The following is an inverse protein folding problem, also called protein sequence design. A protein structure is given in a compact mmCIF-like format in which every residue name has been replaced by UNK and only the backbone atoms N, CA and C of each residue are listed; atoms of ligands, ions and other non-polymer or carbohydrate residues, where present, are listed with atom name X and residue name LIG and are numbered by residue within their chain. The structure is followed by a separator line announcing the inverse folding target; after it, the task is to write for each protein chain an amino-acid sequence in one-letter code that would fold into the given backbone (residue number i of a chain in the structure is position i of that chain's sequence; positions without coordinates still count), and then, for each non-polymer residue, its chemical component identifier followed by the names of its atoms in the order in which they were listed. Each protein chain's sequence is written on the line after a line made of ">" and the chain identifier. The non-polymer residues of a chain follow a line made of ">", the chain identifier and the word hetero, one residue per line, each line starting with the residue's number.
data_IF_425507959779
#
_entry.id   IF_425507959779
#
_cell.length_a   1.000
_cell.length_b   1.000
_cell.length_c   1.000
_cell.angle_alpha   90.00
_cell.angle_beta   90.00
_cell.angle_gamma   90.00
#
_symmetry.space_group_name_H-M   'P 1'
#
loop_
_entity.id
_entity.type
_entity.pdbx_description
1 polymer ?
#
# COMPACT_ATOMS: atom_id res chain seq x y z
N UNK A 1 3.53 -20.47 30.25
CA UNK A 1 2.52 -20.24 29.67
C UNK A 1 1.90 -20.92 28.90
N UNK A 2 0.57 -21.20 28.71
CA UNK A 2 -0.07 -21.86 27.94
C UNK A 2 -0.32 -20.62 26.59
N UNK A 3 -0.21 -21.22 25.07
CA UNK A 3 -0.52 -20.70 24.46
C UNK A 3 -2.09 -20.80 24.11
N UNK A 4 -2.49 -19.79 24.06
CA UNK A 4 -3.82 -19.82 23.58
C UNK A 4 -4.35 -20.19 22.35
N UNK A 5 -5.66 -20.98 22.30
CA UNK A 5 -6.22 -21.84 20.89
C UNK A 5 -6.51 -20.92 20.16
N UNK A 6 -6.45 -21.02 18.87
CA UNK A 6 -7.28 -19.54 18.27
C UNK A 6 -8.52 -20.38 17.35
N UNK A 7 -9.70 -19.98 17.72
CA UNK A 7 -10.99 -20.71 17.26
C UNK A 7 -11.29 -19.46 16.01
N UNK A 8 -11.38 -19.88 14.96
CA UNK A 8 -11.35 -19.12 13.22
C UNK A 8 -12.89 -19.74 12.68
N UNK A 9 -14.44 -19.06 12.58
CA UNK A 9 -15.21 -19.36 11.33
C UNK A 9 -14.76 -19.55 10.23
N UNK A 10 -14.43 -20.09 9.26
CA UNK A 10 -14.47 -20.23 8.08
C UNK A 10 -15.57 -20.21 7.23
N UNK A 11 -16.10 -19.78 6.12
CA UNK A 11 -17.44 -19.91 5.39
C UNK A 11 -17.05 -19.04 4.11
N UNK A 12 -18.61 -18.63 3.72
CA UNK A 12 -18.58 -18.24 2.22
C UNK A 12 -18.81 -16.56 2.95
N UNK A 13 -18.73 -15.28 2.33
CA UNK A 13 -19.59 -13.87 2.73
C UNK A 13 -20.93 -14.15 3.37
N UNK A 14 -21.74 -13.62 3.90
CA UNK A 14 -22.78 -13.59 4.67
C UNK A 14 -23.33 -14.95 5.02
N UNK A 15 -22.69 -16.12 4.93
CA UNK A 15 -23.10 -17.10 5.71
C UNK A 15 -23.58 -17.49 7.20
N UNK A 16 -23.90 -16.31 8.27
CA UNK A 16 -23.85 -16.11 9.42
C UNK A 16 -22.27 -16.39 10.25
N UNK A 17 -21.35 -16.27 9.71
CA UNK A 17 -20.19 -16.97 10.90
C UNK A 17 -20.03 -16.00 11.99
N UNK A 18 -20.85 -14.60 11.89
CA UNK A 18 -21.18 -14.28 13.37
C UNK A 18 -21.66 -14.48 14.41
N UNK A 19 -22.96 -15.07 13.79
CA UNK A 19 -23.94 -15.95 14.74
C UNK A 19 -22.94 -16.74 15.48
N UNK A 20 -21.99 -17.77 14.53
CA UNK A 20 -21.03 -18.69 15.75
C UNK A 20 -19.87 -17.85 16.74
N UNK A 21 -19.73 -16.96 16.22
CA UNK A 21 -18.60 -15.76 16.96
C UNK A 21 -19.00 -15.56 18.41
N UNK A 22 -20.47 -14.80 18.07
CA UNK A 22 -21.00 -14.36 19.45
C UNK A 22 -21.59 -15.61 20.46
N UNK A 23 -21.75 -16.52 19.82
CA UNK A 23 -22.69 -17.70 20.90
C UNK A 23 -21.38 -18.35 20.96
N UNK A 24 -19.72 -18.30 20.94
CA UNK A 24 -18.69 -18.49 21.23
C UNK A 24 -18.23 -17.47 22.17
N UNK A 25 -18.93 -16.46 22.05
CA UNK A 25 -18.45 -14.96 23.12
C UNK A 25 -18.80 -15.36 24.29
N UNK A 26 -20.12 -16.62 24.33
CA UNK A 26 -20.66 -16.29 25.54
C UNK A 26 -19.89 -17.11 26.86
N UNK A 27 -18.86 -18.34 26.35
CA UNK A 27 -18.03 -18.83 27.41
C UNK A 27 -16.93 -18.10 27.92
N UNK A 28 -16.95 -18.15 29.10
CA UNK A 28 -16.15 -17.56 29.97
C UNK A 28 -14.73 -17.00 29.34
N UNK A 29 -14.31 -18.32 29.18
CA UNK A 29 -12.97 -19.13 28.69
C UNK A 29 -12.52 -18.81 27.32
N UNK A 30 -13.61 -17.99 26.49
CA UNK A 30 -13.51 -17.39 25.12
C UNK A 30 -13.15 -15.94 25.13
N UNK A 31 -12.59 -15.41 24.32
CA UNK A 31 -12.26 -13.81 24.08
C UNK A 31 -12.91 -13.92 22.75
N UNK A 32 -13.74 -12.57 22.40
CA UNK A 32 -13.67 -12.18 21.29
C UNK A 32 -12.67 -10.79 20.51
N UNK A 33 -12.79 -10.74 19.17
CA UNK A 33 -11.68 -9.58 19.37
C UNK A 33 -12.80 -8.22 18.98
N UNK A 34 -14.04 -8.25 19.38
CA UNK A 34 -14.81 -7.24 18.91
C UNK A 34 -15.72 -7.54 17.49
N UNK A 35 -16.18 -6.64 17.04
CA UNK A 35 -17.36 -6.47 16.32
C UNK A 35 -16.92 -5.90 14.46
N UNK A 36 -15.26 -5.96 14.95
CA UNK A 36 -14.59 -5.04 13.19
C UNK A 36 -14.32 -6.33 12.82
N UNK A 37 -14.36 -6.44 11.32
CA UNK A 37 -13.60 -6.99 10.25
C UNK A 37 -12.63 -6.20 9.92
N UNK A 38 -11.65 -6.32 9.80
CA UNK A 38 -10.05 -6.22 9.26
C UNK A 38 -10.15 -6.85 7.92
N UNK A 39 -10.15 -6.45 6.63
CA UNK A 39 -10.13 -6.71 5.44
C UNK A 39 -9.01 -6.58 4.67
N UNK A 40 -8.06 -5.49 4.79
CA UNK A 40 -6.76 -4.99 4.17
C UNK A 40 -5.92 -5.98 4.42
N UNK A 41 -6.33 -7.19 5.14
CA UNK A 41 -5.32 -8.31 4.75
C UNK A 41 -5.70 -9.06 2.96
N UNK A 42 -6.88 -9.54 3.22
CA UNK A 42 -7.33 -9.57 1.59
C UNK A 42 -7.99 -8.94 0.67
N UNK A 43 -8.41 -7.10 1.17
CA UNK A 43 -8.48 -6.79 -0.16
C UNK A 43 -7.31 -6.04 -1.17
N UNK A 44 -7.78 -5.85 -2.26
CA UNK A 44 -6.83 -4.94 -3.04
C UNK A 44 -6.13 -4.25 -2.55
N UNK A 45 -4.71 -4.22 -3.65
CA UNK A 45 -3.92 -2.81 -2.36
C UNK A 45 -3.39 -3.57 -1.16
N UNK A 46 -3.91 -4.59 -0.30
CA UNK A 46 -3.78 -4.82 1.01
C UNK A 46 -2.80 -5.96 0.87
N UNK A 47 -2.42 -6.57 1.89
CA UNK A 47 -1.29 -7.20 2.40
C UNK A 47 -1.15 -8.50 1.36
N UNK A 48 -1.90 -9.13 0.86
CA UNK A 48 -2.12 -10.52 0.11
C UNK A 48 -1.72 -9.76 -1.25
N UNK A 49 -2.11 -8.65 -1.92
CA UNK A 49 -2.31 -8.38 -3.46
C UNK A 49 -0.04 -7.47 -3.01
N UNK A 50 0.05 -7.27 -1.72
CA UNK A 50 1.91 -6.79 -2.05
C UNK A 50 2.47 -7.95 -1.62
N UNK A 51 2.30 -9.04 -1.03
CA UNK A 51 2.91 -10.27 -1.04
C UNK A 51 3.10 -11.32 -2.61
N UNK A 52 1.90 -10.88 -3.34
CA UNK A 52 2.45 -11.10 -4.74
C UNK A 52 3.01 -10.73 -5.63
N UNK A 53 2.91 -8.72 -5.32
CA UNK A 53 3.80 -7.63 -5.62
C UNK A 53 5.40 -7.91 -5.58
N UNK A 54 5.87 -8.39 -4.39
CA UNK A 54 6.85 -9.08 -3.64
C UNK A 54 7.09 -10.38 -4.32
N UNK A 55 6.65 -11.20 -4.12
CA UNK A 55 7.12 -12.81 -3.84
C UNK A 55 7.26 -13.24 -5.17
N UNK A 56 5.68 -12.84 -5.70
CA UNK A 56 5.85 -13.96 -6.93
C UNK A 56 5.64 -13.50 -8.35
N UNK A 57 6.49 -11.85 -8.34
CA UNK A 57 6.07 -10.68 -8.94
C UNK A 57 7.77 -10.41 -9.55
N UNK A 58 8.54 -10.90 -10.39
CA UNK A 58 10.43 -10.19 -9.91
C UNK A 58 10.45 -9.59 -11.00
N UNK A 59 10.23 -8.36 -10.91
CA UNK A 59 9.84 -6.98 -11.59
C UNK A 59 9.76 -6.20 -10.27
N UNK A 60 11.27 -5.06 -10.36
CA UNK A 60 11.52 -3.96 -9.45
C UNK A 60 10.42 -2.82 -9.72
N UNK A 61 9.89 -2.95 -11.16
CA UNK A 61 9.33 -1.45 -11.26
C UNK A 61 7.56 -1.71 -10.78
N UNK A 62 7.39 -3.45 -10.86
CA UNK A 62 5.70 -3.94 -10.14
C UNK A 62 5.84 -4.00 -8.94
N UNK A 63 7.30 -4.23 -8.49
CA UNK A 63 7.55 -4.42 -6.86
C UNK A 63 7.17 -2.85 -6.19
N UNK A 64 7.71 -1.95 -6.55
CA UNK A 64 7.66 -0.65 -6.42
C UNK A 64 5.88 -0.12 -6.34
N UNK A 65 5.21 -0.23 -7.41
CA UNK A 65 3.96 -0.19 -7.69
C UNK A 65 3.12 -0.61 -6.66
N UNK A 66 3.04 -2.27 -6.40
CA UNK A 66 2.58 -2.51 -5.21
C UNK A 66 3.30 -2.22 -3.97
N UNK A 67 4.04 -1.78 -3.71
CA UNK A 67 4.48 -1.33 -2.57
C UNK A 67 4.00 0.75 -2.50
N UNK A 68 3.68 1.34 -3.34
CA UNK A 68 2.91 2.37 -3.28
C UNK A 68 1.51 2.39 -3.21
N UNK A 69 1.06 1.08 -4.01
CA UNK A 69 -0.35 1.60 -4.15
C UNK A 69 -0.72 0.69 -2.48
N UNK A 70 0.05 0.05 -1.58
CA UNK A 70 -0.32 -0.34 -0.25
C UNK A 70 -0.39 0.94 0.52
N UNK A 71 0.95 1.47 0.81
CA UNK A 71 1.14 2.71 1.11
C UNK A 71 0.03 3.63 1.23
N UNK A 72 -0.59 3.92 -0.10
CA UNK A 72 -1.69 4.66 -0.20
C UNK A 72 -3.03 4.18 0.19
N UNK A 73 -3.16 3.01 0.14
CA UNK A 73 -4.11 2.34 0.92
C UNK A 73 -4.49 2.19 2.16
N UNK A 74 -3.04 1.94 3.26
CA UNK A 74 -2.75 2.55 4.72
C UNK A 74 -2.94 3.69 5.28
N UNK A 75 -3.00 4.62 4.07
CA UNK A 75 -3.14 5.75 3.92
C UNK A 75 -4.12 6.42 3.89
N UNK A 76 -5.04 5.76 3.20
CA UNK A 76 -6.59 6.09 2.94
C UNK A 76 -7.21 5.18 4.18
N UNK A 77 -7.34 4.29 4.88
CA UNK A 77 -7.52 3.57 6.02
C UNK A 77 -7.67 4.73 7.03
N UNK A 78 -6.13 4.85 7.33
CA UNK A 78 -5.79 4.93 8.32
C UNK A 78 -6.72 6.76 9.17
N UNK A 79 -7.39 7.06 7.79
CA UNK A 79 -7.96 8.33 7.69
C UNK A 79 -9.72 8.42 7.16
N UNK A 80 -9.90 7.29 7.14
CA UNK A 80 -11.20 6.65 6.88
C UNK A 80 -12.11 6.63 8.31
N UNK A 81 -13.36 7.81 8.05
CA UNK A 81 -14.31 7.82 9.16
C UNK A 81 -15.35 6.55 9.43
N UNK A 82 -15.27 5.76 7.94
CA UNK A 82 -16.47 4.76 8.07
C UNK A 82 -15.52 3.72 8.16
N UNK A 83 -13.75 3.09 8.13
CA UNK A 83 -13.35 1.82 8.47
C UNK A 83 -12.54 2.72 9.56
N UNK A 84 -12.57 3.12 10.48
CA UNK A 84 -11.99 3.62 11.76
C UNK A 84 -10.86 2.47 12.32
N UNK A 85 -9.69 2.06 11.36
CA UNK A 85 -8.68 1.41 11.87
C UNK A 85 -7.84 1.53 13.37
N UNK A 86 -7.63 2.92 12.91
CA UNK A 86 -7.38 3.90 13.53
C UNK A 86 -7.14 3.62 15.29
N UNK A 87 -8.98 3.78 15.35
CA UNK A 87 -9.50 3.61 17.19
C UNK A 87 -9.17 2.06 17.36
N UNK A 88 -8.45 1.28 16.24
CA UNK A 88 -8.44 -0.26 17.02
C UNK A 88 -7.29 -0.40 17.28
N UNK A 89 -6.30 0.59 16.90
CA UNK A 89 -4.75 0.52 16.85
C UNK A 89 -4.57 1.56 17.87
N UNK A 90 -5.56 1.90 18.79
CA UNK A 90 -4.92 3.07 19.43
C UNK A 90 -4.12 4.15 18.73
N UNK A 91 -4.42 4.84 17.49
CA UNK A 91 -3.69 5.77 16.70
C UNK A 91 -2.58 5.68 16.02
N UNK A 92 -2.23 3.81 16.45
CA UNK A 92 -0.50 3.05 15.74
C UNK A 92 -0.78 2.87 14.37
N UNK A 93 -2.18 2.54 14.11
CA UNK A 93 -2.23 1.92 12.62
C UNK A 93 -1.00 2.25 11.34
N UNK A 94 -1.47 3.19 11.34
CA UNK A 94 -0.64 4.08 10.05
C UNK A 94 0.68 3.87 10.86
N UNK A 95 1.43 3.79 11.74
CA UNK A 95 3.08 3.69 12.26
C UNK A 95 3.45 2.51 12.17
N UNK A 96 2.73 1.69 12.48
CA UNK A 96 3.05 -0.03 12.76
C UNK A 96 3.23 -0.09 11.10
N UNK A 97 1.92 0.16 9.99
CA UNK A 97 2.35 0.00 9.11
C UNK A 97 3.64 0.66 7.79
N UNK A 98 4.33 2.00 8.63
CA UNK A 98 5.04 2.50 8.06
C UNK A 98 6.29 1.78 8.39
N UNK A 99 6.04 1.19 9.59
CA UNK A 99 7.17 0.48 10.40
C UNK A 99 7.47 -1.05 9.26
N UNK A 100 6.59 -1.70 9.06
CA UNK A 100 6.35 -2.92 8.20
C UNK A 100 7.02 -2.82 7.09
N UNK A 101 6.84 -1.61 6.43
CA UNK A 101 7.17 -1.01 5.15
C UNK A 101 8.48 -1.33 5.04
N UNK A 102 9.13 -0.35 6.24
CA UNK A 102 10.78 0.08 6.02
C UNK A 102 11.42 -0.89 6.41
N UNK A 103 10.96 -2.24 7.08
CA UNK A 103 11.69 -3.08 7.27
C UNK A 103 12.34 -4.54 6.26
N UNK A 104 10.70 -3.83 5.25
CA UNK A 104 10.77 -4.96 4.24
C UNK A 104 11.12 -4.54 2.75
N UNK A 105 12.22 -3.19 2.90
CA UNK A 105 11.90 -2.12 1.93
C UNK A 105 13.63 -2.39 1.97
N UNK A 106 14.53 -3.18 1.28
CA UNK A 106 16.32 -2.82 1.00
C UNK A 106 16.48 -1.39 0.40
N UNK A 107 16.17 -1.57 -0.68
CA UNK A 107 16.56 -0.22 -1.33
C UNK A 107 15.60 0.78 -1.98
N UNK A 108 15.48 1.88 -1.75
CA UNK A 108 15.08 3.04 -2.18
C UNK A 108 15.79 3.99 -3.18
N UNK A 109 15.02 4.17 -4.31
CA UNK A 109 15.35 4.61 -5.27
C UNK A 109 14.98 6.51 -5.76
N UNK A 110 15.25 7.57 -5.83
CA UNK A 110 14.63 8.95 -5.99
C UNK A 110 14.49 8.98 -6.90
N UNK A 111 13.61 8.54 -7.41
CA UNK A 111 13.67 9.08 -9.35
C UNK A 111 12.02 8.26 -9.37
N UNK A 112 11.50 8.12 -10.18
CA UNK A 112 10.03 7.83 -10.82
C UNK A 112 9.98 7.34 -12.47
N UNK A 113 9.42 6.64 -12.39
CA UNK A 113 9.13 5.66 -14.07
C UNK A 113 7.49 6.20 -14.27
N UNK A 114 7.29 5.66 -15.78
CA UNK A 114 6.40 6.12 -16.48
C UNK A 114 4.57 5.95 -15.30
N UNK A 115 4.29 5.03 -14.80
CA UNK A 115 3.53 4.55 -14.08
C UNK A 115 3.31 5.60 -12.99
N UNK A 116 4.64 5.63 -12.37
CA UNK A 116 4.28 7.39 -11.11
C UNK A 116 3.83 8.29 -11.78
N UNK A 117 4.30 8.67 -13.09
CA UNK A 117 3.20 9.93 -13.63
C UNK A 117 1.83 9.55 -13.93
N UNK A 118 1.23 8.38 -14.78
CA UNK A 118 0.36 7.79 -14.63
C UNK A 118 -0.82 7.87 -13.54
N UNK A 119 -0.21 7.58 -12.27
CA UNK A 119 -1.00 7.80 -10.43
C UNK A 119 -0.60 9.05 -10.31
N UNK A 120 0.07 10.12 -10.67
CA UNK A 120 0.65 11.33 -9.83
C UNK A 120 -0.70 11.93 -10.56
N UNK A 121 -0.96 13.05 -8.90
CA UNK A 121 -2.09 14.13 -9.02
C UNK A 121 -1.81 14.99 -10.22
N UNK A 122 -2.85 15.41 -10.80
CA UNK A 122 -2.83 16.88 -12.25
C UNK A 122 -2.04 17.51 -11.92
N UNK A 123 -1.31 18.30 -10.89
CA UNK A 123 -0.39 19.30 -10.53
C UNK A 123 0.84 18.88 -10.98
N UNK A 124 1.26 17.31 -10.58
CA UNK A 124 2.30 16.96 -10.90
C UNK A 124 2.83 16.13 -12.07
N UNK A 125 1.72 15.65 -13.23
CA UNK A 125 1.67 15.84 -14.21
C UNK A 125 1.76 17.40 -14.85
N UNK A 126 1.20 18.05 -14.70
CA UNK A 126 1.12 19.57 -15.18
C UNK A 126 2.57 20.13 -15.43
N UNK A 127 3.60 19.79 -14.26
CA UNK A 127 4.63 20.23 -13.85
C UNK A 127 5.29 19.13 -14.53
N UNK A 128 5.63 17.93 -14.64
CA UNK A 128 6.32 17.03 -15.31
C UNK A 128 6.12 17.27 -16.83
N UNK A 129 4.85 17.36 -17.29
CA UNK A 129 4.70 18.17 -19.00
C UNK A 129 5.23 19.20 -19.71
N UNK A 130 5.50 20.23 -18.20
CA UNK A 130 5.89 21.77 -18.89
C UNK A 130 7.50 21.61 -18.99
N UNK A 131 8.13 20.72 -17.79
CA UNK A 131 9.39 20.74 -17.86
C UNK A 131 9.91 19.96 -18.85
N UNK A 132 9.59 18.91 -19.65
CA UNK A 132 9.26 18.68 -21.12
C UNK A 132 9.36 19.35 -22.20
N UNK A 133 8.72 19.99 -22.09
CA UNK A 133 8.39 21.46 -22.67
C UNK A 133 9.83 22.45 -23.08
N UNK A 134 9.86 22.43 -22.12
CA UNK A 134 10.71 23.36 -21.78
C UNK A 134 12.58 22.54 -22.21
N UNK A 135 12.76 21.86 -22.00
CA UNK A 135 13.93 20.61 -22.05
C UNK A 135 13.59 20.77 -23.99
N UNK A 136 12.51 20.51 -24.71
CA UNK A 136 12.75 20.44 -26.01
C UNK A 136 12.83 21.51 -26.30
N UNK A 137 12.56 22.56 -25.62
CA UNK A 137 12.60 24.34 -26.38
C UNK A 137 14.48 24.32 -26.34
N UNK A 138 14.72 23.92 -25.39
CA UNK A 138 16.50 24.19 -25.22
C UNK A 138 17.37 23.32 -25.39
N UNK A 139 16.58 21.85 -25.89
CA UNK A 139 17.54 21.02 -26.81
C UNK A 139 17.27 21.83 -28.32
N UNK A 140 16.12 22.10 -28.64
CA UNK A 140 15.93 22.71 -29.94
C UNK A 140 17.31 24.18 -30.43
N UNK A 141 17.14 24.54 -29.48
CA UNK A 141 18.39 25.96 -29.24
C UNK A 141 19.00 25.73 -29.51
N UNK A 142 20.12 24.40 -28.09
CA UNK A 142 20.85 23.59 -28.24
C UNK A 142 21.27 22.93 -29.34
N UNK A 143 20.75 22.51 -30.13
CA UNK A 143 20.98 21.72 -31.50
C UNK A 143 21.65 22.38 -32.65
N UNK A 144 21.78 23.84 -32.39
CA UNK A 144 22.90 24.11 -33.39
C UNK A 144 24.73 24.18 -32.56
N UNK A 145 24.65 23.25 -31.41
CA UNK A 145 26.06 23.01 -31.45
C UNK A 145 26.38 22.06 -30.44
N UNK A 146 25.76 20.93 -30.00
CA UNK A 146 26.46 19.82 -29.90
C UNK A 146 25.35 18.68 -29.77
N UNK A 147 25.42 17.88 -30.13
CA UNK A 147 24.78 16.12 -30.00
C UNK A 147 25.98 15.51 -29.14
N UNK A 148 25.24 14.51 -27.79
CA UNK A 148 26.43 13.80 -27.13
C UNK A 148 26.86 14.78 -25.57
N UNK A 149 25.79 14.70 -24.70
CA UNK A 149 26.14 14.46 -23.41
C UNK A 149 25.53 13.05 -22.69
N UNK A 150 26.38 12.31 -22.70
CA UNK A 150 25.80 11.07 -22.21
C UNK A 150 25.73 11.52 -20.56
N UNK A 151 24.73 11.67 -19.95
CA UNK A 151 24.36 11.42 -18.12
C UNK A 151 24.59 10.15 -17.52
N UNK A 152 25.77 10.03 -17.26
CA UNK A 152 26.51 8.92 -16.18
C UNK A 152 25.30 8.82 -15.11
N UNK A 153 25.35 7.83 -14.58
CA UNK A 153 24.84 7.01 -13.64
C UNK A 153 24.42 7.77 -11.98
#
# INVERSE_FOLDING_TARGET
>A
MKVPKVITCTGYGGTGSSVISDLLGEFSNVSSMGNFEFRFIQDPNGIRDLDYGINENNNRLTTSYHINNFIAYINYLSKSKVYNYESFFNGQFKSISDKFINNIVDIKWDGFWHQDIIDSSFFRKFIYYSERIIQKKNTANERRWCQFLWVSF
#
